data_IF_780681031606
#
_entry.id   IF_780681031606
#
_cell.length_a   1.000
_cell.length_b   1.000
_cell.length_c   1.000
_cell.angle_alpha   90.00
_cell.angle_beta   90.00
_cell.angle_gamma   90.00
#
_symmetry.space_group_name_H-M   'P 1'
#
loop_
_entity.id
_entity.type
_entity.pdbx_description
1 polymer ?
#
# COMPACT_ATOMS: atom_id res chain seq x y z
N UNK A 1 -6.54 0.81 -17.85
CA UNK A 1 -6.16 2.26 -18.00
C UNK A 1 -7.26 3.11 -17.18
N UNK A 2 -7.36 3.89 -16.20
CA UNK A 2 -7.80 4.75 -15.72
C UNK A 2 -8.24 6.09 -16.28
N UNK A 3 -9.26 7.03 -16.78
CA UNK A 3 -9.35 7.64 -17.76
C UNK A 3 -9.45 9.09 -16.24
N UNK A 4 -9.77 8.81 -15.16
CA UNK A 4 -9.81 9.58 -14.00
C UNK A 4 -9.22 9.84 -13.64
N UNK A 5 -7.70 9.44 -13.77
CA UNK A 5 -6.17 9.55 -13.00
C UNK A 5 -5.45 10.64 -13.85
N UNK A 6 -5.33 11.70 -13.02
CA UNK A 6 -4.69 12.75 -13.84
C UNK A 6 -3.00 12.17 -14.23
N UNK A 7 -2.27 10.96 -13.52
CA UNK A 7 -1.06 10.75 -14.16
C UNK A 7 -1.19 9.44 -15.22
N UNK A 8 -2.26 8.72 -15.05
CA UNK A 8 -2.60 7.71 -15.93
C UNK A 8 -3.01 8.20 -17.71
N UNK A 9 -2.24 7.61 -18.11
CA UNK A 9 -2.42 7.60 -19.77
C UNK A 9 -3.23 6.60 -20.22
N UNK A 10 -4.54 7.25 -21.33
CA UNK A 10 -5.19 6.19 -22.34
C UNK A 10 -3.86 5.04 -22.57
N UNK A 11 -4.23 4.00 -22.39
CA UNK A 11 -3.65 2.93 -22.97
C UNK A 11 -4.38 2.17 -23.93
N UNK A 12 -3.79 1.97 -25.39
CA UNK A 12 -4.01 1.22 -26.09
C UNK A 12 -4.39 -0.46 -25.84
N UNK A 13 -5.05 -1.06 -26.49
CA UNK A 13 -5.38 -2.94 -26.27
C UNK A 13 -3.78 -3.56 -26.56
N UNK A 14 -2.94 -2.98 -27.05
CA UNK A 14 -1.54 -3.53 -26.83
C UNK A 14 -0.81 -3.29 -25.81
N UNK A 15 -0.85 -2.39 -25.19
CA UNK A 15 -0.17 -1.67 -23.95
C UNK A 15 -0.74 -2.74 -23.20
N UNK A 16 -2.01 -2.83 -23.14
CA UNK A 16 -3.64 -3.29 -22.12
C UNK A 16 -2.70 -4.68 -22.30
N UNK A 17 -2.49 -5.24 -23.27
CA UNK A 17 -2.05 -7.04 -23.44
C UNK A 17 -0.74 -7.10 -23.38
N UNK A 18 0.05 -6.22 -22.93
CA UNK A 18 1.46 -6.40 -22.65
C UNK A 18 1.62 -5.87 -20.89
N UNK A 19 0.76 -4.91 -20.37
CA UNK A 19 0.60 -4.81 -18.82
C UNK A 19 0.03 -6.59 -18.39
N UNK A 20 -1.04 -7.18 -19.05
CA UNK A 20 -1.52 -8.49 -18.52
C UNK A 20 -0.45 -9.22 -18.49
N UNK A 21 0.22 -9.71 -19.91
CA UNK A 21 1.43 -10.22 -19.99
C UNK A 21 2.38 -10.46 -18.90
N UNK A 22 2.92 -8.89 -18.57
CA UNK A 22 3.72 -8.80 -17.52
C UNK A 22 3.46 -9.08 -16.00
N UNK A 23 1.70 -8.26 -15.39
CA UNK A 23 1.42 -9.59 -14.18
C UNK A 23 1.19 -10.83 -14.43
N UNK A 24 1.14 -11.69 -15.49
CA UNK A 24 0.97 -12.86 -15.67
C UNK A 24 2.34 -13.82 -14.88
N UNK A 25 3.55 -13.00 -15.80
CA UNK A 25 4.96 -13.34 -15.95
C UNK A 25 5.38 -13.13 -14.14
N UNK A 26 5.22 -12.29 -13.22
CA UNK A 26 5.29 -11.36 -12.63
C UNK A 26 4.76 -12.08 -10.57
N UNK A 27 3.15 -12.67 -11.45
CA UNK A 27 2.46 -13.31 -10.35
C UNK A 27 3.39 -15.07 -10.43
N UNK A 28 3.68 -15.58 -11.80
CA UNK A 28 4.48 -16.85 -11.87
C UNK A 28 5.80 -16.99 -11.16
N UNK A 29 6.57 -15.58 -10.71
CA UNK A 29 7.81 -15.83 -10.35
C UNK A 29 7.33 -15.99 -8.93
N UNK A 30 6.45 -14.63 -7.96
CA UNK A 30 5.89 -14.87 -7.18
C UNK A 30 5.93 -16.21 -6.57
N UNK A 31 5.05 -16.73 -7.07
CA UNK A 31 4.80 -18.46 -6.39
C UNK A 31 5.93 -19.23 -6.86
N UNK A 32 6.93 -19.18 -7.77
CA UNK A 32 8.16 -19.30 -7.93
C UNK A 32 9.00 -19.32 -7.00
N UNK A 33 9.57 -18.36 -6.37
CA UNK A 33 10.07 -18.08 -4.93
C UNK A 33 9.35 -18.43 -3.80
N UNK A 34 8.10 -18.44 -3.63
CA UNK A 34 7.52 -18.67 -2.81
C UNK A 34 7.65 -20.17 -2.23
N UNK A 35 7.82 -20.68 -3.12
CA UNK A 35 8.20 -22.31 -2.98
C UNK A 35 9.69 -22.93 -3.30
N UNK A 36 10.27 -22.02 -3.52
CA UNK A 36 11.88 -22.47 -3.62
C UNK A 36 12.06 -21.82 -2.04
N UNK A 37 11.88 -20.69 -1.42
CA UNK A 37 12.09 -19.97 -0.38
C UNK A 37 11.56 -20.05 0.73
N UNK A 38 10.60 -20.80 1.14
CA UNK A 38 9.21 -20.88 1.96
C UNK A 38 9.99 -20.90 3.57
N UNK A 39 11.32 -21.09 3.47
CA UNK A 39 11.73 -21.00 5.09
C UNK A 39 12.04 -19.62 5.37
N UNK A 40 12.28 -18.81 4.53
CA UNK A 40 12.84 -17.65 4.25
C UNK A 40 11.00 -16.15 4.03
N UNK A 41 10.43 -16.37 3.14
CA UNK A 41 9.19 -16.20 2.59
C UNK A 41 8.20 -16.06 3.87
N UNK A 42 7.69 -15.53 4.19
CA UNK A 42 6.43 -15.77 5.73
C UNK A 42 5.45 -15.00 5.31
N UNK A 43 5.26 -14.31 4.09
CA UNK A 43 4.13 -13.98 3.53
C UNK A 43 4.31 -12.89 1.86
N UNK A 44 2.52 -13.13 1.47
CA UNK A 44 3.03 -12.99 0.15
C UNK A 44 2.22 -11.36 -0.08
N UNK A 45 2.50 -10.49 -0.78
CA UNK A 45 1.74 -9.50 -1.33
C UNK A 45 1.56 -9.50 -2.61
N UNK A 46 0.61 -9.62 -3.12
CA UNK A 46 0.18 -9.91 -4.23
C UNK A 46 -0.69 -8.40 -4.93
N UNK A 47 0.40 -7.55 -5.12
CA UNK A 47 -0.01 -6.06 -5.60
C UNK A 47 -0.12 -5.23 -5.08
N UNK A 48 0.31 -4.13 -5.11
CA UNK A 48 0.72 -2.52 -4.19
C UNK A 48 -0.13 -1.57 -5.03
N UNK A 49 -1.26 -1.31 -4.14
CA UNK A 49 -1.86 0.21 -4.58
C UNK A 49 -2.14 0.44 -6.04
N UNK A 50 -2.85 -0.99 -6.52
CA UNK A 50 -3.25 -1.17 -8.10
C UNK A 50 -4.70 -1.16 -8.03
N UNK A 51 -5.94 -0.70 -6.68
CA UNK A 51 -7.21 -0.44 -6.85
C UNK A 51 -7.71 0.96 -6.13
N UNK A 52 -6.67 1.78 -6.58
CA UNK A 52 -6.79 3.07 -6.04
C UNK A 52 -7.16 4.10 -7.02
N UNK A 53 -7.60 5.03 -7.06
CA UNK A 53 -8.58 5.81 -8.43
C UNK A 53 -6.93 6.69 -8.79
N UNK A 54 -6.54 7.50 -7.92
CA UNK A 54 -5.44 7.86 -8.52
C UNK A 54 -3.90 6.96 -9.13
N UNK A 55 -3.87 5.60 -9.19
CA UNK A 55 -2.89 4.48 -9.56
C UNK A 55 -3.22 5.07 -11.29
N UNK A 56 -2.84 5.18 -12.10
CA UNK A 56 -2.51 5.26 -13.69
C UNK A 56 -2.51 3.55 -14.06
N UNK A 57 -2.21 2.62 -13.35
CA UNK A 57 -2.09 1.14 -13.81
C UNK A 57 -3.40 0.70 -12.77
N UNK A 58 -4.55 0.87 -12.65
CA UNK A 58 -5.57 0.33 -11.69
C UNK A 58 -5.84 -1.05 -12.48
N UNK A 59 -6.24 -1.92 -11.47
CA UNK A 59 -6.39 -3.23 -11.55
C UNK A 59 -7.94 -3.29 -11.03
N UNK A 60 -8.70 -3.99 -12.12
CA UNK A 60 -10.04 -4.20 -11.46
C UNK A 60 -9.93 -5.15 -9.94
N UNK A 61 -11.01 -5.04 -9.39
CA UNK A 61 -11.18 -5.90 -8.05
C UNK A 61 -11.22 -7.30 -8.57
N UNK A 62 -12.28 -7.12 -9.53
CA UNK A 62 -12.25 -8.99 -9.79
C UNK A 62 -11.28 -9.76 -10.28
N UNK A 63 -10.10 -8.69 -11.19
CA UNK A 63 -9.03 -9.13 -11.11
C UNK A 63 -8.30 -9.68 -10.14
N UNK A 64 -7.68 -8.64 -9.33
CA UNK A 64 -7.11 -8.73 -8.56
C UNK A 64 -7.54 -10.04 -7.06
N UNK A 65 -8.76 -9.98 -7.37
CA UNK A 65 -9.07 -11.58 -6.27
C UNK A 65 -8.47 -12.46 -7.54
N UNK A 66 -9.11 -12.99 -8.47
CA UNK A 66 -8.18 -13.48 -9.08
C UNK A 66 -6.80 -14.42 -9.08
N UNK A 67 -6.04 -13.03 -9.23
CA UNK A 67 -4.59 -12.87 -9.28
C UNK A 67 -4.48 -13.55 -7.73
N UNK A 68 -4.64 -13.05 -6.57
CA UNK A 68 -4.89 -13.67 -5.32
C UNK A 68 -5.21 -15.13 -5.00
N UNK A 69 -6.39 -15.37 -5.74
CA UNK A 69 -6.82 -17.10 -6.09
C UNK A 69 -5.78 -17.74 -6.70
N UNK A 70 -5.06 -17.22 -7.66
CA UNK A 70 -3.85 -18.01 -7.82
C UNK A 70 -3.32 -18.36 -7.17
N UNK A 71 -2.50 -16.98 -6.53
CA UNK A 71 -1.40 -17.13 -5.50
C UNK A 71 -1.84 -18.35 -4.48
N UNK A 72 -2.70 -17.98 -3.76
CA UNK A 72 -3.21 -19.37 -2.96
C UNK A 72 -3.23 -20.29 -3.03
N UNK A 73 -3.87 -20.43 -4.47
CA UNK A 73 -3.69 -21.99 -4.94
C UNK A 73 -2.31 -22.52 -5.10
N UNK A 74 -1.38 -22.25 -5.22
CA UNK A 74 0.24 -22.59 -5.76
C UNK A 74 1.09 -22.68 -4.54
N UNK A 75 0.53 -21.93 -3.57
CA UNK A 75 1.45 -21.27 -2.15
C UNK A 75 1.03 -21.75 -0.53
N UNK A 76 2.07 -21.77 0.16
CA UNK A 76 1.44 -22.38 1.61
C UNK A 76 1.19 -20.94 2.32
N UNK A 77 2.13 -20.12 2.03
CA UNK A 77 2.33 -18.80 2.74
C UNK A 77 1.09 -17.90 2.87
N UNK A 78 0.86 -17.49 4.05
CA UNK A 78 -0.18 -16.23 4.05
C UNK A 78 0.34 -15.00 3.20
N UNK A 79 -1.29 -14.81 2.25
CA UNK A 79 -1.55 -14.00 1.22
C UNK A 79 -2.33 -12.79 1.35
N UNK A 80 -1.83 -11.30 1.40
CA UNK A 80 -2.48 -9.99 1.21
C UNK A 80 -2.72 -9.66 -0.04
N UNK A 81 -3.08 -8.31 -0.47
CA UNK A 81 -2.94 -7.19 -0.86
C UNK A 81 -2.37 -5.67 -0.21
N UNK A 82 -1.70 -5.16 -0.79
CA UNK A 82 -1.35 -3.83 0.00
C UNK A 82 -2.06 -2.78 -0.73
N UNK A 83 -2.93 -1.74 0.06
CA UNK A 83 -3.65 -0.90 -0.28
C UNK A 83 -3.47 -0.11 0.54
N UNK A 84 -4.03 1.46 -0.04
CA UNK A 84 -4.28 2.49 1.15
C UNK A 84 -5.87 2.12 2.08
N UNK A 85 -5.88 2.56 2.90
CA UNK A 85 -6.55 2.22 4.55
C UNK A 85 -8.32 2.46 3.17
N UNK A 86 -8.17 3.36 2.68
CA UNK A 86 -9.80 4.11 2.35
C UNK A 86 -10.32 2.93 1.69
N UNK A 87 -10.06 2.39 0.72
CA UNK A 87 -10.68 1.40 -0.54
C UNK A 87 -11.22 -0.09 0.27
N UNK A 88 -10.42 -0.76 1.76
CA UNK A 88 -10.75 -1.38 2.40
C UNK A 88 -11.76 -1.00 3.22
N UNK A 89 -12.62 0.43 3.09
CA UNK A 89 -13.94 0.58 4.21
C UNK A 89 -14.95 0.61 2.96
N UNK A 90 -14.52 0.32 2.02
CA UNK A 90 -15.96 -0.54 0.97
C UNK A 90 -15.57 -1.04 -0.76
N UNK A 91 -14.46 -0.43 -1.08
CA UNK A 91 -14.17 -1.01 -2.95
C UNK A 91 -13.84 -2.15 -2.81
N UNK A 92 -12.93 -2.68 -1.74
CA UNK A 92 -12.06 -3.81 -1.29
C UNK A 92 -12.85 -4.66 -0.56
N UNK A 93 -13.76 -4.53 -0.58
CA UNK A 93 -14.75 -5.90 0.77
C UNK A 93 -14.73 -7.03 0.39
N UNK A 94 -14.79 -7.04 -1.02
CA UNK A 94 -15.10 -8.53 -1.93
C UNK A 94 -13.61 -9.18 -1.71
N UNK A 95 -12.52 -8.48 -1.91
CA UNK A 95 -11.52 -8.89 -1.79
C UNK A 95 -10.99 -9.19 0.00
N UNK A 96 -11.44 -8.82 0.91
CA UNK A 96 -11.68 -8.95 2.50
C UNK A 96 -11.33 -10.24 2.34
N UNK A 97 -12.64 -11.59 2.07
CA UNK A 97 -13.40 -12.73 1.92
C UNK A 97 -11.82 -13.66 1.17
N UNK A 98 -10.63 -13.16 0.20
CA UNK A 98 -10.07 -14.13 -0.29
C UNK A 98 -8.68 -13.94 0.30
N UNK A 99 -8.07 -12.88 0.80
CA UNK A 99 -6.97 -12.61 1.44
C UNK A 99 -7.00 -13.23 2.88
N UNK A 100 -5.88 -13.57 3.65
CA UNK A 100 -5.28 -13.86 4.71
C UNK A 100 -5.52 -13.09 6.16
N UNK A 101 -4.96 -11.77 5.85
CA UNK A 101 -4.58 -10.85 6.26
C UNK A 101 -4.88 -9.22 5.89
N UNK A 102 -5.26 -8.35 6.13
CA UNK A 102 -5.20 -6.98 5.67
C UNK A 102 -3.82 -6.14 5.52
N UNK A 103 -3.59 -5.82 4.71
CA UNK A 103 -2.32 -4.86 4.50
C UNK A 103 -2.72 -3.36 4.37
N UNK A 104 -2.65 -2.30 5.03
CA UNK A 104 -3.01 -1.08 4.63
C UNK A 104 -1.81 -0.12 4.85
N UNK A 105 -1.85 1.40 3.90
CA UNK A 105 -1.31 2.11 3.89
C UNK A 105 -2.03 3.24 4.14
N UNK A 106 -1.11 4.43 5.10
CA UNK A 106 -1.35 5.23 6.16
C UNK A 106 -0.28 6.25 5.69
N UNK A 107 -0.85 7.41 5.19
CA UNK A 107 0.74 8.25 5.37
C UNK A 107 -0.33 10.02 5.32
N UNK A 108 -0.23 10.39 6.81
CA UNK A 108 -1.12 11.68 6.82
C UNK A 108 -0.51 12.57 6.66
N UNK A 109 0.80 13.15 5.93
CA UNK A 109 1.35 14.37 4.88
C UNK A 109 0.62 14.10 3.97
N UNK A 110 0.55 13.46 2.92
CA UNK A 110 -0.16 13.60 2.11
C UNK A 110 -2.01 13.57 1.91
N UNK A 111 -2.24 13.82 3.35
CA UNK A 111 -3.92 14.23 3.68
C UNK A 111 -3.70 15.70 4.23
N UNK A 112 -2.37 16.10 4.13
CA UNK A 112 -2.47 17.31 4.95
C UNK A 112 -2.32 17.66 5.89
N UNK A 113 -1.98 16.73 6.66
CA UNK A 113 -2.33 16.49 8.02
C UNK A 113 -1.23 17.09 8.96
N UNK A 114 -0.99 18.37 9.96
CA UNK A 114 0.17 18.64 10.47
C UNK A 114 1.01 17.80 11.44
N UNK A 115 1.80 17.83 11.92
CA UNK A 115 2.67 16.64 12.68
C UNK A 115 1.97 16.50 13.71
N UNK A 116 1.42 17.41 14.41
CA UNK A 116 0.36 17.21 15.73
C UNK A 116 -1.04 16.13 15.49
N UNK A 117 -1.43 16.59 14.50
CA UNK A 117 -2.55 15.95 13.75
C UNK A 117 -1.83 14.31 13.35
N UNK A 118 -1.12 13.63 12.97
CA UNK A 118 -0.35 12.63 12.52
C UNK A 118 -0.69 11.13 12.82
N UNK A 119 -0.17 11.13 14.45
CA UNK A 119 -0.98 10.01 14.92
C UNK A 119 -2.18 9.64 15.43
N UNK A 120 -2.99 11.09 15.16
CA UNK A 120 -4.73 10.62 16.05
C UNK A 120 -4.59 10.06 14.63
N UNK A 121 -4.30 10.58 12.96
CA UNK A 121 -4.85 10.10 11.46
C UNK A 121 -4.55 8.96 11.27
N UNK A 122 -3.53 8.49 11.54
CA UNK A 122 -2.86 7.01 11.43
C UNK A 122 -3.54 6.01 12.25
N UNK A 123 -3.71 6.20 13.65
CA UNK A 123 -4.40 5.42 14.42
C UNK A 123 -5.71 5.22 14.14
N UNK A 124 -6.45 6.54 13.25
CA UNK A 124 -7.94 6.39 13.00
C UNK A 124 -7.76 5.31 11.79
N UNK A 125 -7.56 5.67 10.91
CA UNK A 125 -7.11 4.61 9.92
C UNK A 125 -6.92 2.88 10.23
N UNK A 126 -6.51 2.80 10.95
CA UNK A 126 -5.99 1.72 11.15
C UNK A 126 -7.25 1.07 11.92
N UNK A 127 -7.95 1.83 12.88
CA UNK A 127 -9.26 1.39 14.40
C UNK A 127 -10.23 1.30 12.93
N UNK A 128 -10.05 1.96 12.10
CA UNK A 128 -11.36 2.05 10.84
C UNK A 128 -11.90 0.81 10.36
N UNK A 129 -10.37 0.39 9.90
CA UNK A 129 -10.16 -0.97 8.90
C UNK A 129 -10.40 -2.23 9.82
N UNK A 130 -9.65 -2.13 11.12
CA UNK A 130 -9.75 -3.28 12.48
C UNK A 130 -10.91 -3.51 13.02
N UNK A 131 -11.83 -2.55 13.09
CA UNK A 131 -13.50 -2.45 13.82
C UNK A 131 -14.25 -3.36 12.99
N UNK A 132 -14.13 -2.40 11.55
CA UNK A 132 -14.92 -3.49 10.26
C UNK A 132 -14.71 -4.94 10.37
N UNK A 133 -13.39 -5.49 10.20
CA UNK A 133 -13.36 -6.51 9.76
C UNK A 133 -12.39 -7.43 10.88
N UNK A 134 -13.03 -7.84 12.52
CA UNK A 134 -12.80 -7.82 13.75
C UNK A 134 -12.28 -9.02 13.86
N UNK A 135 -12.60 -10.16 12.62
CA UNK A 135 -11.45 -11.59 12.60
C UNK A 135 -10.85 -11.59 11.28
N UNK A 136 -10.09 -10.25 11.02
CA UNK A 136 -9.12 -10.29 10.42
C UNK A 136 -7.95 -9.58 10.85
N UNK A 137 -6.68 -9.95 10.94
CA UNK A 137 -5.58 -9.46 11.20
C UNK A 137 -5.41 -8.10 10.34
N UNK A 138 -4.81 -7.06 10.86
CA UNK A 138 -4.98 -5.86 10.14
C UNK A 138 -2.91 -5.29 10.32
N UNK A 139 -2.33 -5.39 9.30
CA UNK A 139 -1.16 -4.98 9.15
C UNK A 139 -0.77 -3.66 8.64
N UNK A 140 -0.45 -2.65 9.04
CA UNK A 140 0.16 -1.26 8.60
C UNK A 140 1.64 -2.06 7.49
N UNK A 141 1.56 -1.95 6.34
CA UNK A 141 2.03 -2.58 5.31
C UNK A 141 2.91 -1.00 4.70
N UNK A 142 2.39 -0.12 5.13
CA UNK A 142 3.42 1.54 4.60
C UNK A 142 3.07 2.68 5.67
N UNK A 143 3.33 3.14 6.19
CA UNK A 143 3.47 4.55 7.06
C UNK A 143 4.83 5.41 7.05
N UNK A 144 4.80 6.29 6.79
CA UNK A 144 5.52 7.40 6.66
C UNK A 144 5.41 8.76 6.80
N UNK A 145 6.56 9.51 6.97
CA UNK A 145 6.59 11.07 7.01
C UNK A 145 7.98 11.66 6.03
N UNK A 146 7.21 12.42 5.05
CA UNK A 146 8.54 12.88 4.37
C UNK A 146 9.77 13.82 4.99
N UNK A 147 11.14 13.72 4.28
CA UNK A 147 12.52 15.00 5.02
C UNK A 147 11.85 16.14 4.09
N UNK A 148 11.46 16.30 2.41
CA UNK A 148 11.37 17.54 2.10
C UNK A 148 10.03 17.21 1.52
N UNK A 149 9.41 18.68 1.15
CA UNK A 149 8.52 18.35 0.39
C UNK A 149 8.47 18.24 -1.23
N UNK A 150 9.78 18.66 -1.88
CA UNK A 150 10.64 18.26 -3.12
C UNK A 150 9.36 18.59 -4.13
N UNK A 151 8.62 20.04 -4.02
CA UNK A 151 7.85 19.92 -4.89
C UNK A 151 6.12 19.33 -5.44
N UNK A 152 6.08 18.49 -4.16
CA UNK A 152 4.85 17.67 -3.68
C UNK A 152 3.42 18.24 -3.36
N UNK A 153 2.85 19.52 -3.21
CA UNK A 153 1.54 20.24 -2.76
C UNK A 153 1.67 20.14 -1.54
N UNK A 154 2.20 20.04 -1.06
CA UNK A 154 2.27 20.19 0.65
C UNK A 154 3.20 21.16 1.08
N UNK A 155 3.14 21.83 2.22
CA UNK A 155 3.39 23.26 2.60
C UNK A 155 4.93 22.47 3.04
N UNK A 156 6.14 23.25 2.78
CA UNK A 156 7.67 22.60 2.61
C UNK A 156 8.05 22.62 4.74
N UNK A 157 7.73 23.56 5.25
CA UNK A 157 7.94 23.60 5.82
C UNK A 157 7.21 22.47 6.90
N UNK A 158 6.30 21.57 6.51
CA UNK A 158 5.57 20.71 6.86
C UNK A 158 6.40 19.01 6.67
N UNK A 159 7.26 19.19 5.75
CA UNK A 159 8.04 17.85 5.65
C UNK A 159 9.57 18.28 5.79
N UNK A 160 9.93 17.68 6.94
CA UNK A 160 11.74 18.08 7.66
C UNK A 160 11.90 16.66 8.37
N UNK A 161 13.59 16.48 8.62
CA UNK A 161 13.42 15.32 9.00
C UNK A 161 13.19 15.30 10.79
N UNK A 162 13.06 16.57 11.31
CA UNK A 162 12.55 16.39 12.54
C UNK A 162 11.04 15.72 13.20
N UNK A 163 10.33 16.39 12.01
CA UNK A 163 8.54 16.23 12.17
C UNK A 163 8.74 13.98 11.70
N UNK A 164 9.61 14.13 10.97
CA UNK A 164 9.99 12.54 10.32
C UNK A 164 10.44 11.44 11.32
N UNK A 165 10.78 12.21 12.18
CA UNK A 165 11.30 11.93 13.81
C UNK A 165 10.63 11.54 15.02
N UNK A 166 9.29 12.46 14.82
CA UNK A 166 8.42 12.81 15.94
C UNK A 166 7.83 11.83 15.53
N UNK A 167 7.44 11.71 14.05
CA UNK A 167 6.48 10.24 13.43
C UNK A 167 6.82 9.40 13.47
N UNK A 168 7.89 9.15 12.98
CA UNK A 168 8.41 7.50 13.37
C UNK A 168 8.59 7.16 14.50
N UNK A 169 9.10 8.21 15.86
CA UNK A 169 9.27 7.32 17.25
C UNK A 169 8.04 7.31 18.11
N UNK A 170 6.67 8.25 18.03
CA UNK A 170 5.80 8.20 18.38
C UNK A 170 5.07 6.57 17.49
N UNK A 171 4.67 6.55 16.02
CA UNK A 171 4.82 5.76 15.26
C UNK A 171 4.83 3.99 16.15
N UNK A 172 6.44 3.77 16.02
CA UNK A 172 6.87 2.58 16.84
C UNK A 172 6.38 2.29 18.17
N UNK A 173 6.30 3.53 18.94
CA UNK A 173 5.97 3.32 20.60
C UNK A 173 4.98 2.62 20.58
N UNK A 174 3.64 3.47 19.35
CA UNK A 174 2.16 2.97 19.69
C UNK A 174 2.16 1.42 18.93
N UNK A 175 2.45 1.64 17.87
CA UNK A 175 2.66 -0.10 16.85
C UNK A 175 3.29 -1.15 17.67
N UNK A 176 4.25 -0.65 18.79
CA UNK A 176 4.82 -2.12 19.83
C UNK A 176 3.97 -1.83 20.94
N UNK A 177 3.17 -1.36 21.61
CA UNK A 177 2.49 -0.98 22.87
C UNK A 177 0.97 -2.08 22.27
N UNK A 178 0.72 -1.72 20.87
CA UNK A 178 -0.48 -2.41 20.64
C UNK A 178 -0.48 -3.84 19.77
N UNK A 179 0.92 -3.99 19.73
CA UNK A 179 1.08 -5.50 19.11
C UNK A 179 0.72 -5.30 17.19
N UNK A 180 1.28 -4.49 16.53
CA UNK A 180 0.48 -4.05 15.63
C UNK A 180 1.71 -4.16 14.67
N UNK A 181 1.87 -5.25 13.66
CA UNK A 181 3.05 -5.33 12.65
C UNK A 181 2.77 -4.27 12.41
N UNK A 182 4.00 -3.54 11.85
CA UNK A 182 4.11 -2.43 10.96
C UNK A 182 5.32 -1.90 10.52
N UNK A 183 5.43 -1.60 8.60
CA UNK A 183 6.75 -1.09 8.21
C UNK A 183 6.71 0.26 8.34
N UNK A 184 8.03 0.95 8.05
CA UNK A 184 7.97 2.03 7.90
C UNK A 184 8.76 2.73 6.58
N UNK A 185 7.94 3.24 5.66
CA UNK A 185 8.35 3.68 4.55
C UNK A 185 8.87 5.02 4.98
N UNK A 186 10.12 5.26 4.49
CA UNK A 186 11.27 4.28 3.84
C UNK A 186 12.35 4.72 5.04
N UNK A 187 13.66 4.01 4.48
CA UNK A 187 14.72 3.33 5.67
C UNK A 187 16.10 4.54 4.76
N UNK A 188 15.47 5.36 3.25
CA UNK A 188 16.56 5.60 2.55
C UNK A 188 15.68 7.03 1.85
N UNK A 189 16.57 7.93 1.85
CA UNK A 189 15.89 9.04 0.74
C UNK A 189 16.09 8.72 -0.49
N UNK A 190 15.10 8.59 -1.08
CA UNK A 190 15.22 8.56 -2.71
C UNK A 190 14.72 9.62 -3.17
N UNK A 191 15.69 10.84 -4.12
CA UNK A 191 15.53 11.91 -3.82
C UNK A 191 14.95 12.46 -5.68
N UNK A 192 14.86 11.01 -6.43
CA UNK A 192 14.58 11.01 -7.67
C UNK A 192 12.51 11.30 -7.74
N UNK A 193 12.36 10.53 -6.68
CA UNK A 193 10.88 10.42 -6.27
C UNK A 193 10.04 11.94 -6.47
N UNK A 194 10.92 13.15 -6.12
CA UNK A 194 10.15 14.22 -5.18
C UNK A 194 10.57 15.58 -6.94
N UNK A 195 11.05 15.14 -8.15
CA UNK A 195 10.88 15.79 -8.85
C UNK A 195 9.96 16.61 -9.29
N UNK A 196 9.53 17.82 -9.19
CA UNK A 196 8.21 18.59 -9.16
C UNK A 196 7.78 17.59 -10.65
N UNK A 197 6.71 17.58 -10.33
CA UNK A 197 5.76 16.77 -11.37
C UNK A 197 5.64 17.39 -12.41
N UNK A 198 6.14 16.81 -13.64
CA UNK A 198 6.36 17.32 -15.01
C UNK A 198 4.76 17.22 -15.61
N UNK A 199 3.70 18.23 -14.91
CA UNK A 199 2.54 18.45 -15.41
C UNK A 199 1.86 17.39 -16.10
#
# INVERSE_FOLDING_TARGET
SNPDCPWGGEYTDTEITAHKKKNKKEIETLIAWANTYEDIIIALAVGNESCVEWSGNMVPVEQMIAYVRQVKASTNQPVTFCENYAPWLDKLKPLVEEIDFISIHTYPLWELKTIEHAMAYTKQNYHQVSQKYPNKVVVISEAGWATDANGRGFPKDHANVFFQKMYYESFCDWTAKSNILAFVFEAFDEPWKGSPDPH
#
